data_IF_136786749524
#
_entry.id   IF_136786749524
#
_cell.length_a   1.000
_cell.length_b   1.000
_cell.length_c   1.000
_cell.angle_alpha   90.00
_cell.angle_beta   90.00
_cell.angle_gamma   90.00
#
_symmetry.space_group_name_H-M   'P 1'
#
loop_
_entity.id
_entity.type
_entity.pdbx_description
1 polymer ?
#
# COMPACT_ATOMS: atom_id res chain seq x y z
N UNK A 1 13.95 -2.99 12.67
CA UNK A 1 14.14 -3.86 11.88
C UNK A 1 15.32 -3.63 10.77
N UNK A 2 16.29 -3.77 10.04
CA UNK A 2 16.40 -2.82 8.58
C UNK A 2 15.81 -4.25 7.96
N UNK A 3 16.40 -4.14 6.50
CA UNK A 3 16.04 -4.43 5.30
C UNK A 3 16.58 -6.00 5.04
N UNK A 4 17.63 -6.14 5.59
CA UNK A 4 17.96 -7.67 5.69
C UNK A 4 17.45 -8.91 6.53
N UNK A 5 17.04 -8.18 7.82
CA UNK A 5 16.43 -8.48 8.90
C UNK A 5 14.84 -9.31 8.47
N UNK A 6 14.20 -8.06 7.94
CA UNK A 6 13.10 -8.10 6.60
C UNK A 6 12.91 -9.07 5.88
N UNK A 7 13.82 -9.60 5.23
CA UNK A 7 13.87 -10.11 4.40
C UNK A 7 14.50 -11.65 4.90
N UNK A 8 14.69 -11.63 5.62
CA UNK A 8 15.06 -13.08 6.50
C UNK A 8 13.62 -13.46 7.11
N UNK A 9 12.74 -12.44 7.45
CA UNK A 9 11.20 -12.83 8.40
C UNK A 9 10.37 -13.24 7.43
N UNK A 10 9.98 -14.30 7.33
CA UNK A 10 8.44 -14.41 5.93
C UNK A 10 7.60 -14.51 6.84
N UNK A 11 7.59 -14.30 8.00
CA UNK A 11 6.30 -13.72 9.11
C UNK A 11 5.90 -12.22 8.94
N UNK A 12 6.90 -11.26 8.95
CA UNK A 12 7.03 -9.85 8.30
C UNK A 12 6.60 -9.67 7.24
N UNK A 13 6.79 -10.42 6.70
CA UNK A 13 6.86 -10.70 4.89
C UNK A 13 5.21 -10.40 4.42
N UNK A 14 4.82 -11.76 5.18
CA UNK A 14 3.64 -12.35 4.82
C UNK A 14 2.51 -11.01 5.77
N UNK A 15 3.07 -10.45 6.63
CA UNK A 15 2.29 -9.60 7.62
C UNK A 15 1.86 -8.14 6.90
N UNK A 16 3.28 -7.92 6.15
CA UNK A 16 3.25 -6.26 5.92
C UNK A 16 2.76 -6.53 4.06
N UNK A 17 2.57 -7.64 3.19
CA UNK A 17 1.86 -7.55 2.36
C UNK A 17 0.11 -8.19 2.46
N UNK A 18 0.22 -8.60 3.43
CA UNK A 18 -1.66 -8.71 3.39
C UNK A 18 -1.78 -7.24 4.00
N UNK A 19 -1.16 -6.44 4.68
CA UNK A 19 -1.66 -4.77 4.71
C UNK A 19 -2.09 -4.36 3.79
N UNK A 20 -0.99 -4.12 2.43
CA UNK A 20 -0.83 -3.56 1.34
C UNK A 20 -1.86 -4.07 0.56
N UNK A 21 -2.52 -5.47 0.65
CA UNK A 21 -3.28 -5.87 -0.06
C UNK A 21 -4.56 -5.21 0.53
N UNK A 22 -5.24 -5.09 2.14
CA UNK A 22 -6.01 -4.60 2.63
C UNK A 22 -5.99 -3.25 2.31
N UNK A 23 -5.50 -2.23 1.98
CA UNK A 23 -4.86 -0.83 1.77
C UNK A 23 -5.41 -0.69 0.12
N UNK A 24 -4.49 -1.47 -0.79
CA UNK A 24 -5.03 -1.40 -2.13
C UNK A 24 -6.32 -1.49 -2.29
N UNK A 25 -7.47 -2.46 -1.68
CA UNK A 25 -8.67 -2.89 -1.81
C UNK A 25 -9.62 -1.96 -1.34
N UNK A 26 -9.11 -1.16 -0.47
CA UNK A 26 -9.93 -0.18 0.40
C UNK A 26 -9.84 1.04 -0.58
N UNK A 27 -8.62 1.54 -1.06
CA UNK A 27 -8.54 2.11 -2.28
C UNK A 27 -9.21 2.31 -3.48
N UNK A 28 -8.84 0.82 -4.22
CA UNK A 28 -9.92 0.84 -5.10
C UNK A 28 -11.53 0.58 -5.02
N UNK A 29 -11.61 0.02 -3.75
CA UNK A 29 -13.36 0.59 -2.98
C UNK A 29 -13.91 2.07 -3.50
N UNK A 30 -12.41 3.20 -2.53
CA UNK A 30 -12.93 4.50 -2.73
C UNK A 30 -13.04 5.00 -3.53
N UNK A 31 -12.03 4.35 -4.95
CA UNK A 31 -12.35 5.25 -6.85
C UNK A 31 -13.30 5.11 -7.45
N UNK A 32 -14.42 3.87 -6.62
CA UNK A 32 -15.57 3.28 -7.39
C UNK A 32 -16.81 3.96 -6.66
N UNK A 33 -17.02 4.42 -5.09
CA UNK A 33 -17.94 4.82 -4.43
C UNK A 33 -17.57 6.30 -4.40
N UNK A 34 -16.40 7.25 -4.71
CA UNK A 34 -16.34 8.67 -4.49
C UNK A 34 -15.01 8.63 -5.66
N UNK A 35 -14.88 8.80 -6.91
CA UNK A 35 -13.92 9.12 -7.65
C UNK A 35 -13.30 10.50 -7.47
N UNK A 36 -14.23 11.63 -7.11
CA UNK A 36 -13.88 13.27 -6.87
C UNK A 36 -12.74 13.25 -5.19
N UNK A 37 -12.96 12.03 -4.61
CA UNK A 37 -12.36 12.12 -3.30
C UNK A 37 -10.80 10.88 -3.20
N UNK A 38 -11.18 10.18 -3.90
CA UNK A 38 -10.13 9.45 -4.48
C UNK A 38 -9.03 10.08 -5.44
N UNK A 39 -9.88 10.94 -6.54
CA UNK A 39 -8.64 11.52 -7.02
C UNK A 39 -7.49 12.45 -6.05
N UNK A 40 -7.92 12.66 -4.72
CA UNK A 40 -6.84 13.71 -4.16
C UNK A 40 -5.72 12.57 -3.52
N UNK A 41 -5.52 11.35 -3.69
CA UNK A 41 -4.83 10.66 -3.35
C UNK A 41 -3.77 10.41 -4.37
N UNK A 42 -2.39 10.77 -4.24
CA UNK A 42 -1.20 10.42 -4.92
C UNK A 42 -1.20 9.14 -5.46
N UNK A 43 -0.62 8.87 -6.96
CA UNK A 43 -0.17 7.66 -7.06
C UNK A 43 -1.61 6.25 -6.75
N UNK A 44 -2.75 6.57 -6.45
CA UNK A 44 -3.82 5.88 -6.28
C UNK A 44 -3.64 4.34 -7.58
N UNK A 45 -4.04 5.06 -8.77
CA UNK A 45 -3.32 3.56 -9.91
C UNK A 45 -2.32 2.91 -9.57
N UNK A 46 -1.20 3.06 -8.83
CA UNK A 46 -0.22 2.39 -8.61
C UNK A 46 -0.09 1.49 -7.79
N UNK A 47 -0.91 2.23 -6.37
CA UNK A 47 -0.98 1.41 -4.96
C UNK A 47 -1.97 0.32 -5.48
N UNK A 48 -3.11 0.60 -6.39
CA UNK A 48 -3.73 -0.29 -7.08
C UNK A 48 -3.03 -1.89 -7.93
N UNK A 49 -2.57 -1.19 -8.67
CA UNK A 49 -1.45 -2.10 -9.49
C UNK A 49 -0.59 -2.43 -8.16
N UNK A 50 -0.07 -2.13 -7.31
CA UNK A 50 0.73 -2.79 -6.22
C UNK A 50 0.04 -4.04 -5.75
N UNK A 51 -0.50 -3.63 -5.31
CA UNK A 51 -2.13 -4.73 -4.69
C UNK A 51 -2.47 -6.15 -5.21
N UNK A 52 -2.92 -5.81 -6.98
CA UNK A 52 -2.96 -7.05 -7.72
C UNK A 52 -1.49 -7.80 -7.71
N UNK A 53 -0.70 -6.66 -8.15
CA UNK A 53 0.49 -7.55 -8.23
C UNK A 53 0.89 -8.63 -7.12
N UNK A 54 0.99 -7.98 -5.36
CA UNK A 54 0.54 -8.62 -4.33
C UNK A 54 -0.29 -10.10 -4.68
N UNK A 55 -1.42 -10.43 -5.04
CA UNK A 55 -1.89 -11.29 -4.91
C UNK A 55 -1.97 -11.95 -6.22
N UNK A 56 -1.77 -11.68 -7.69
CA UNK A 56 -1.73 -12.02 -8.67
C UNK A 56 -0.20 -12.38 -9.53
N UNK A 57 0.86 -11.90 -9.18
CA UNK A 57 2.26 -11.80 -9.05
C UNK A 57 2.87 -12.10 -8.32
N UNK A 58 2.77 -12.63 -7.20
CA UNK A 58 3.78 -12.98 -5.89
C UNK A 58 4.79 -13.60 -6.40
N UNK A 59 4.61 -14.18 -7.40
CA UNK A 59 5.85 -15.17 -7.58
C UNK A 59 6.95 -14.11 -7.94
N UNK A 60 6.60 -13.11 -8.57
CA UNK A 60 7.72 -12.24 -9.28
C UNK A 60 7.80 -10.86 -8.10
N UNK A 61 7.37 -10.70 -7.37
CA UNK A 61 7.65 -9.73 -6.07
C UNK A 61 8.78 -9.87 -5.59
N UNK A 62 9.80 -8.87 -5.33
CA UNK A 62 11.12 -8.71 -5.02
C UNK A 62 10.71 -8.26 -3.31
N UNK A 63 11.12 -9.17 -2.41
CA UNK A 63 11.15 -8.37 -1.06
C UNK A 63 11.58 -6.92 -0.65
N UNK A 64 12.96 -7.13 -1.50
CA UNK A 64 12.94 -5.18 -1.28
C UNK A 64 12.38 -4.29 -1.55
N UNK A 65 11.25 -4.51 -3.00
CA UNK A 65 10.76 -3.73 -3.46
C UNK A 65 9.02 -3.71 -2.47
N UNK A 66 8.77 -5.04 -1.43
CA UNK A 66 7.65 -4.50 -0.79
C UNK A 66 8.73 -3.58 0.52
N UNK A 67 9.55 -4.10 1.25
CA UNK A 67 10.19 -3.24 1.89
C UNK A 67 10.50 -1.36 1.77
N UNK A 68 11.06 -1.29 0.25
CA UNK A 68 11.47 0.18 -0.12
C UNK A 68 9.76 0.57 -0.02
N UNK A 69 8.63 0.48 -0.43
CA UNK A 69 7.44 0.74 -0.95
C UNK A 69 7.18 1.33 0.57
N UNK A 70 7.18 0.36 1.74
CA UNK A 70 6.67 0.70 3.18
C UNK A 70 7.54 1.45 3.81
N UNK A 71 9.09 1.85 3.42
CA UNK A 71 9.67 2.92 4.28
C UNK A 71 9.33 4.13 3.11
N UNK A 72 9.42 4.38 1.81
CA UNK A 72 9.77 5.70 1.44
C UNK A 72 7.71 6.39 0.61
N UNK A 73 7.11 4.86 0.29
CA UNK A 73 5.79 5.39 -0.03
C UNK A 73 5.14 5.64 1.17
N UNK A 74 4.86 5.18 1.69
CA UNK A 74 3.95 4.44 2.52
C UNK A 74 3.25 5.69 4.07
N UNK A 75 4.88 5.98 4.42
CA UNK A 75 4.34 7.68 5.52
C UNK A 75 3.63 8.44 4.66
N UNK A 76 4.16 8.77 3.02
CA UNK A 76 3.55 10.04 2.27
C UNK A 76 1.73 9.33 2.24
N UNK A 77 1.31 8.51 2.20
CA UNK A 77 -0.09 8.04 1.63
C UNK A 77 -0.87 8.10 3.19
N UNK A 78 -0.16 7.75 4.17
CA UNK A 78 -0.29 7.76 5.72
C UNK A 78 -1.09 9.49 5.90
N UNK A 79 0.19 10.67 5.27
CA UNK A 79 0.12 11.43 5.75
C UNK A 79 -1.42 11.97 4.80
N UNK A 80 -1.54 11.47 3.70
CA UNK A 80 -2.63 12.12 2.91
C UNK A 80 -3.38 11.26 3.30
N UNK A 81 -3.89 10.74 3.45
CA UNK A 81 -5.33 9.96 4.16
C UNK A 81 -5.53 10.97 5.78
N UNK A 82 -4.44 10.78 6.51
CA UNK A 82 -4.88 11.81 7.45
C UNK A 82 -5.25 12.97 7.17
N UNK A 83 -5.02 13.75 6.32
CA UNK A 83 -5.60 14.86 6.59
C UNK A 83 -6.61 14.94 5.58
N UNK A 84 -7.06 13.92 4.83
CA UNK A 84 -8.47 13.84 4.38
C UNK A 84 -9.15 13.56 5.58
N UNK A 85 -9.30 13.00 6.57
CA UNK A 85 -10.38 12.38 7.27
C UNK A 85 -10.60 13.51 8.33
N UNK A 86 -9.00 14.31 8.35
CA UNK A 86 -9.27 15.89 9.16
C UNK A 86 -10.84 16.63 8.54
N UNK A 87 -10.46 16.59 7.02
CA UNK A 87 -11.69 17.56 6.27
C UNK A 87 -12.94 17.20 6.69
N UNK A 88 -12.89 15.53 7.14
CA UNK A 88 -14.15 15.00 7.24
C UNK A 88 -15.00 14.97 8.68
N UNK A 89 -13.84 15.24 9.51
CA UNK A 89 -14.31 15.61 10.84
C UNK A 89 -15.32 16.66 11.15
#
# INVERSE_FOLDING_TARGET
MDAEAYAANEMAQAAVERKFEIIGEALGQLARADAALAARIPDLAQIVAFRNQLIHGYATIRVHTVWTVAQDSLPALIATVATLLEELA
#
